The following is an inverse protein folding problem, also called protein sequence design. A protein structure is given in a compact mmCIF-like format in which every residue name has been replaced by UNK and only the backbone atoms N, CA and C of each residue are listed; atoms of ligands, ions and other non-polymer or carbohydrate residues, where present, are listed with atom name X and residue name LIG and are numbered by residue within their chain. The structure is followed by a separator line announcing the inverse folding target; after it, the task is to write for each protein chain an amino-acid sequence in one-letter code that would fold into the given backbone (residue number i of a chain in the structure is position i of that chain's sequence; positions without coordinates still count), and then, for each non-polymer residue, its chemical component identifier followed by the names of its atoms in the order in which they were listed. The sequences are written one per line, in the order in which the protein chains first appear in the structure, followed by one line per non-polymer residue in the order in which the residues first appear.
data_IF_606230449730
#
_entry.id   IF_606230449730
#
_cell.length_a   1.000
_cell.length_b   1.000
_cell.length_c   1.000
_cell.angle_alpha   90.00
_cell.angle_beta   90.00
_cell.angle_gamma   90.00
#
_symmetry.space_group_name_H-M   'P 1'
#
loop_
_entity.id
_entity.type
_entity.pdbx_description
1 polymer ?
#
# COMPACT_ATOMS: atom_id res chain seq x y z
N UNK A 1 -0.91 -3.67 18.20
CA UNK A 1 -1.54 -4.79 16.89
C UNK A 1 -0.07 -4.27 15.92
N UNK A 2 -0.24 -5.39 14.60
CA UNK A 2 0.96 -5.25 13.62
C UNK A 2 0.35 -4.70 12.59
N UNK A 3 1.19 -3.42 12.05
CA UNK A 3 1.17 -2.69 10.75
C UNK A 3 1.88 -3.61 9.40
N UNK A 4 1.61 -3.85 8.58
CA UNK A 4 2.49 -4.01 7.47
C UNK A 4 2.34 -3.05 6.28
N UNK A 5 3.50 -2.32 5.60
CA UNK A 5 3.61 -1.38 4.72
C UNK A 5 4.46 -2.89 3.03
N UNK A 6 3.45 -2.34 2.34
CA UNK A 6 3.91 -3.31 1.55
C UNK A 6 4.15 -2.55 0.02
N UNK A 7 5.49 -1.96 -0.49
CA UNK A 7 5.41 -1.52 -1.72
C UNK A 7 5.64 -2.44 -2.82
N UNK A 8 4.89 -3.08 -3.59
CA UNK A 8 4.68 -3.99 -4.27
C UNK A 8 5.44 -3.63 -5.62
N UNK A 9 6.86 -4.51 -6.23
CA UNK A 9 6.92 -5.04 -7.38
C UNK A 9 6.01 -5.23 -8.34
N UNK A 10 5.21 -4.24 -8.78
CA UNK A 10 4.00 -4.51 -9.88
C UNK A 10 4.39 -5.65 -10.80
N UNK A 11 4.85 -5.59 -11.43
CA UNK A 11 5.41 -6.73 -12.47
C UNK A 11 7.02 -7.44 -12.93
N UNK A 12 8.15 -6.28 -12.31
CA UNK A 12 9.36 -6.86 -12.26
C UNK A 12 9.88 -5.49 -10.62
N UNK A 13 11.03 -6.11 -10.35
CA UNK A 13 12.00 -5.69 -9.10
C UNK A 13 11.42 -6.43 -8.21
N UNK A 14 12.13 -5.75 -6.81
CA UNK A 14 11.78 -6.36 -5.24
C UNK A 14 11.22 -5.54 -5.26
N UNK A 15 10.09 -5.90 -3.69
CA UNK A 15 9.31 -5.72 -2.62
C UNK A 15 9.50 -4.89 -2.25
N UNK A 16 9.00 -3.44 -1.42
CA UNK A 16 9.68 -3.50 -0.12
C UNK A 16 8.47 -3.82 0.83
N UNK A 17 9.42 -3.73 2.27
CA UNK A 17 8.69 -4.26 2.86
C UNK A 17 8.74 -3.28 4.49
N UNK A 18 7.85 -3.11 5.00
CA UNK A 18 7.92 -2.62 6.84
C UNK A 18 6.75 -2.90 7.27
N UNK A 19 7.44 -3.40 8.49
CA UNK A 19 6.66 -4.04 9.62
C UNK A 19 6.71 -3.12 10.97
N UNK A 20 5.61 -2.41 11.55
CA UNK A 20 5.00 -2.10 12.49
C UNK A 20 4.27 -1.95 13.65
N UNK A 21 4.68 -2.28 14.64
CA UNK A 21 3.95 -2.29 16.05
C UNK A 21 3.56 -1.05 16.62
N UNK A 22 2.24 -1.12 17.14
CA UNK A 22 1.49 -0.39 17.34
C UNK A 22 0.99 -0.63 19.33
N UNK A 23 1.61 -0.24 20.27
CA UNK A 23 1.52 -0.21 21.82
C UNK A 23 1.38 0.37 22.47
N UNK A 24 0.20 0.84 23.54
CA UNK A 24 0.60 2.26 24.42
C UNK A 24 0.91 3.10 23.42
N UNK A 25 0.32 3.79 22.91
CA UNK A 25 0.40 5.45 22.13
C UNK A 25 1.58 5.08 21.26
N UNK A 26 2.53 4.10 21.25
CA UNK A 26 3.97 4.16 20.65
C UNK A 26 3.81 3.64 19.19
N UNK A 27 4.29 4.12 18.17
CA UNK A 27 4.39 3.21 16.97
C UNK A 27 6.07 2.78 16.93
N UNK A 28 6.50 1.28 16.45
CA UNK A 28 8.12 0.80 16.76
C UNK A 28 8.16 -0.11 15.52
N UNK A 29 9.22 0.61 15.09
CA UNK A 29 9.58 -0.24 13.50
C UNK A 29 10.75 -1.42 13.90
N UNK A 30 9.63 -2.36 13.57
CA UNK A 30 10.19 -3.88 14.12
C UNK A 30 11.10 -4.49 12.76
N UNK A 31 10.86 -4.58 11.80
CA UNK A 31 11.77 -5.10 10.23
C UNK A 31 11.34 -4.07 9.01
N UNK A 32 12.36 -3.89 8.54
CA UNK A 32 12.13 -3.95 7.05
C UNK A 32 13.13 -4.93 5.72
N UNK A 33 12.26 -5.35 4.60
CA UNK A 33 12.82 -5.97 3.82
C UNK A 33 12.80 -5.59 2.69
N UNK A 34 13.21 -6.21 1.61
CA UNK A 34 13.05 -6.42 0.46
C UNK A 34 13.38 -7.52 -0.35
N UNK A 35 12.43 -7.83 -0.28
CA UNK A 35 11.86 -9.25 -1.79
C UNK A 35 11.61 -9.28 -2.74
N UNK A 36 12.19 -10.24 -4.07
CA UNK A 36 11.74 -10.20 -5.45
C UNK A 36 10.53 -11.07 -5.84
N UNK A 37 10.80 -12.44 -5.24
CA UNK A 37 9.76 -13.19 -5.22
C UNK A 37 8.15 -13.08 -4.40
N UNK A 38 7.35 -13.13 -5.24
CA UNK A 38 5.97 -12.68 -3.93
C UNK A 38 5.90 -13.81 -2.74
N UNK A 39 6.21 -15.24 -3.38
CA UNK A 39 6.38 -16.19 -2.20
C UNK A 39 7.28 -15.78 -0.38
N UNK A 40 8.18 -14.85 -1.35
CA UNK A 40 9.24 -14.64 -0.11
C UNK A 40 8.33 -13.46 0.36
N UNK A 41 7.54 -12.61 -0.25
CA UNK A 41 6.97 -11.26 0.83
C UNK A 41 6.04 -12.09 1.51
N UNK A 42 5.03 -13.22 0.99
CA UNK A 42 4.06 -13.54 1.37
C UNK A 42 4.46 -14.56 2.88
N UNK A 43 5.82 -15.29 2.78
CA UNK A 43 6.19 -16.02 4.30
C UNK A 43 6.72 -14.84 4.98
N UNK A 44 7.25 -13.84 4.66
CA UNK A 44 7.58 -12.76 5.56
C UNK A 44 6.53 -12.46 6.48
N UNK A 45 5.36 -11.77 5.67
CA UNK A 45 4.13 -11.24 6.14
C UNK A 45 3.62 -12.62 7.35
N UNK A 46 4.00 -13.54 6.66
CA UNK A 46 2.85 -15.17 7.69
C UNK A 46 4.14 -14.79 8.93
N UNK A 47 5.32 -14.85 9.04
CA UNK A 47 6.26 -14.65 10.12
C UNK A 47 6.02 -13.48 11.23
N UNK A 48 5.34 -12.25 10.24
CA UNK A 48 5.36 -11.20 11.59
C UNK A 48 3.81 -11.36 12.50
N UNK A 49 3.07 -11.76 10.98
CA UNK A 49 1.39 -11.95 11.60
C UNK A 49 1.21 -13.32 11.71
N UNK A 50 1.42 -14.03 12.95
CA UNK A 50 0.62 -15.41 12.63
C UNK A 50 -1.14 -15.01 12.47
N UNK A 51 -1.28 -16.59 12.00
CA UNK A 51 -2.70 -17.16 11.94
C UNK A 51 -4.22 -16.67 12.52
N UNK A 52 -3.67 -16.38 13.52
CA UNK A 52 -4.78 -15.86 14.90
C UNK A 52 -4.92 -14.46 15.92
N UNK A 53 -3.29 -14.32 15.02
CA UNK A 53 -3.55 -12.14 15.41
C UNK A 53 -3.82 -11.27 14.93
N UNK A 54 -4.16 -10.22 15.22
CA UNK A 54 -4.63 -9.15 14.22
C UNK A 54 -3.54 -8.49 14.07
N UNK A 55 -4.24 -7.81 12.55
CA UNK A 55 -3.18 -7.32 11.83
C UNK A 55 -3.84 -6.32 10.42
N UNK A 56 -2.76 -5.77 10.05
CA UNK A 56 -3.35 -4.64 8.79
C UNK A 56 -2.08 -4.85 8.08
N UNK A 57 -2.46 -4.70 6.70
CA UNK A 57 -1.30 -4.56 5.37
C UNK A 57 -2.06 -3.95 4.56
N UNK A 58 -1.08 -2.96 4.06
CA UNK A 58 -1.18 -1.64 3.44
C UNK A 58 -0.42 -2.23 1.83
N UNK A 59 -0.92 -2.22 1.08
CA UNK A 59 -0.68 -2.10 -0.28
C UNK A 59 -0.26 -1.43 -1.22
N UNK A 60 0.85 -0.54 -1.50
CA UNK A 60 1.10 0.07 -2.78
C UNK A 60 1.24 -1.00 -4.23
N UNK A 61 -0.31 -0.88 -4.42
CA UNK A 61 -0.83 -1.95 -5.35
C UNK A 61 -2.68 -2.22 -5.76
N UNK A 62 -3.12 -2.13 -7.26
CA UNK A 62 -4.35 -2.51 -6.78
C UNK A 62 -4.60 -3.75 -6.85
N UNK A 63 -4.91 -4.75 -5.83
CA UNK A 63 -5.18 -5.52 -5.12
C UNK A 63 -6.61 -6.28 -5.41
N UNK A 64 -7.63 -5.16 -5.72
CA UNK A 64 -8.74 -5.70 -6.37
C UNK A 64 -9.30 -4.76 -7.72
N UNK A 65 -9.68 -5.59 -8.87
CA UNK A 65 -9.58 -5.02 -9.71
C UNK A 65 -11.07 -5.68 -10.87
N UNK A 66 -11.87 -4.99 -10.43
CA UNK A 66 -13.28 -5.65 -11.06
C UNK A 66 -13.74 -5.21 -12.10
N UNK A 67 -12.85 -4.20 -12.95
CA UNK A 67 -13.24 -3.57 -14.35
C UNK A 67 -12.37 -3.90 -15.43
N UNK A 68 -13.17 -4.80 -16.75
CA UNK A 68 -12.00 -4.66 -18.18
C UNK A 68 -11.12 -3.48 -18.48
N UNK A 69 -11.83 -2.37 -18.32
CA UNK A 69 -11.01 -0.95 -18.80
C UNK A 69 -11.41 -0.10 -18.03
N UNK A 70 -10.97 1.08 -18.20
CA UNK A 70 -10.96 2.78 -17.94
C UNK A 70 -10.71 2.55 -16.10
N UNK A 71 -11.06 3.90 -15.22
CA UNK A 71 -10.77 3.81 -13.87
C UNK A 71 -11.56 3.21 -12.96
N UNK A 72 -11.17 2.21 -12.35
CA UNK A 72 -11.90 2.02 -11.38
C UNK A 72 -12.77 3.12 -10.12
N UNK A 73 -13.52 2.74 -9.38
CA UNK A 73 -14.36 3.77 -8.22
C UNK A 73 -12.93 4.54 -7.37
N UNK A 74 -12.06 3.52 -6.82
CA UNK A 74 -10.95 4.59 -6.16
C UNK A 74 -10.25 5.56 -7.14
N UNK A 75 -9.61 5.04 -7.48
CA UNK A 75 -8.92 5.57 -9.12
C UNK A 75 -9.55 7.24 -9.59
N UNK A 76 -10.72 6.71 -9.38
CA UNK A 76 -11.66 8.06 -10.32
C UNK A 76 -11.64 9.01 -9.36
N UNK A 77 -12.10 8.78 -7.62
CA UNK A 77 -11.90 9.34 -6.35
C UNK A 77 -10.44 9.71 -6.13
N UNK A 78 -9.50 9.25 -6.06
CA UNK A 78 -8.21 9.63 -5.83
C UNK A 78 -7.83 10.96 -6.68
N UNK A 79 -8.48 10.61 -8.01
CA UNK A 79 -8.12 11.94 -9.01
C UNK A 79 -9.27 13.16 -8.33
N UNK A 80 -10.53 12.98 -7.81
CA UNK A 80 -11.24 14.13 -7.82
C UNK A 80 -10.59 14.70 -6.94
N UNK A 81 -10.33 14.05 -5.56
CA UNK A 81 -10.03 14.54 -4.53
C UNK A 81 -9.05 15.10 -4.60
N UNK A 82 -8.01 14.68 -4.63
CA UNK A 82 -6.10 14.68 -5.33
C UNK A 82 -5.93 15.09 -6.66
N UNK A 83 -6.44 15.44 -7.33
CA UNK A 83 -5.63 15.63 -8.70
C UNK A 83 -5.39 17.03 -8.28
N UNK A 84 -5.86 18.08 -7.75
CA UNK A 84 -5.06 19.58 -7.40
C UNK A 84 -4.26 19.29 -6.67
N UNK A 85 -3.79 18.77 -6.02
CA UNK A 85 -2.15 18.42 -5.37
C UNK A 85 -1.34 17.65 -5.74
N UNK A 86 -1.42 17.41 -7.40
CA UNK A 86 -0.70 16.39 -8.67
C UNK A 86 -0.90 14.96 -7.59
N UNK A 87 -1.68 14.43 -6.63
CA UNK A 87 -1.67 12.88 -6.34
C UNK A 87 -2.79 12.08 -7.19
N UNK A 88 -2.93 12.43 -8.43
CA UNK A 88 -3.79 11.76 -9.06
C UNK A 88 -3.26 10.36 -9.22
N UNK A 89 -3.94 9.46 -9.36
CA UNK A 89 -3.76 7.76 -9.21
C UNK A 89 -3.50 7.32 -10.36
N UNK A 90 -2.77 6.02 -11.20
CA UNK A 90 -2.65 5.92 -12.51
C UNK A 90 -3.87 4.73 -12.20
N UNK A 91 -4.29 4.58 -13.46
CA UNK A 91 -6.11 3.61 -13.62
C UNK A 91 -5.49 2.17 -13.89
N UNK A 92 -6.25 1.65 -12.71
CA UNK A 92 -5.89 0.13 -12.50
C UNK A 92 -7.40 -0.59 -13.58
N UNK A 93 -7.13 -1.78 -14.83
CA UNK A 93 -7.89 -2.49 -15.07
C UNK A 93 -7.48 -3.72 -15.27
N UNK A 94 -8.11 -4.28 -15.64
CA UNK A 94 -8.04 -5.99 -16.45
C UNK A 94 -7.66 -6.19 -17.17
N UNK A 95 -7.30 -5.05 -18.51
CA UNK A 95 -6.23 -5.32 -19.37
C UNK A 95 -4.60 -4.37 -18.99
N UNK A 96 -4.41 -4.04 -17.87
CA UNK A 96 -2.80 -3.92 -17.53
C UNK A 96 -2.36 -5.03 -17.20
N UNK A 97 -0.85 -4.59 -17.72
CA UNK A 97 -0.09 -5.99 -17.49
C UNK A 97 0.03 -6.40 -15.98
N UNK A 98 0.04 -5.34 -15.04
CA UNK A 98 0.31 -5.99 -13.67
C UNK A 98 -1.08 -6.36 -12.97
N UNK A 99 -1.93 -6.20 -13.70
CA UNK A 99 -3.19 -6.69 -13.23
C UNK A 99 -3.18 -8.31 -12.47
N UNK A 100 -3.03 -9.02 -13.54
CA UNK A 100 -2.95 -10.32 -13.26
C UNK A 100 -2.05 -10.64 -11.44
N UNK A 101 -0.78 -10.08 -11.77
CA UNK A 101 0.29 -10.44 -10.35
C UNK A 101 -0.28 -9.58 -8.90
N UNK A 102 -1.10 -8.54 -9.19
CA UNK A 102 -1.24 -7.69 -7.85
C UNK A 102 -2.84 -8.21 -7.40
N UNK A 103 -3.92 -8.43 -8.19
CA UNK A 103 -5.07 -9.35 -7.61
C UNK A 103 -4.86 -10.54 -7.54
N UNK A 104 -3.70 -11.44 -7.45
CA UNK A 104 -3.72 -12.59 -7.25
C UNK A 104 -2.49 -12.47 -5.81
N UNK A 105 -2.27 -11.82 -5.45
CA UNK A 105 -1.63 -10.97 -4.26
C UNK A 105 -2.53 -10.45 -3.58
N UNK A 106 -3.87 -9.90 -3.83
CA UNK A 106 -4.60 -9.53 -2.65
C UNK A 106 -5.39 -11.19 -2.27
N UNK A 107 -5.80 -11.73 -3.27
CA UNK A 107 -6.34 -12.98 -3.18
C UNK A 107 -5.53 -14.36 -1.94
N UNK A 108 -4.18 -14.11 -1.95
CA UNK A 108 -3.34 -14.76 -1.45
C UNK A 108 -3.34 -14.28 0.31
N UNK A 109 -3.37 -12.54 0.35
CA UNK A 109 -4.00 -12.30 1.30
C UNK A 109 -5.24 -12.37 1.98
N UNK A 110 -6.44 -12.82 1.09
CA UNK A 110 -8.12 -13.16 1.76
C UNK A 110 -7.43 -14.12 1.97
N UNK A 111 -6.81 -14.90 1.35
CA UNK A 111 -7.00 -16.85 1.80
C UNK A 111 -6.11 -17.02 2.81
N UNK A 112 -5.50 -15.39 3.95
CA UNK A 112 -4.82 -15.79 4.56
C UNK A 112 -5.54 -14.66 5.87
N UNK A 113 -7.03 -15.01 5.52
CA UNK A 113 -7.93 -13.94 6.57
C UNK A 113 -7.70 -12.61 6.27
N UNK A 114 -7.11 -11.85 5.49
CA UNK A 114 -6.61 -10.38 5.67
C UNK A 114 -8.14 -9.79 4.62
N UNK A 115 -9.17 -9.40 5.30
CA UNK A 115 -10.37 -9.14 4.25
C UNK A 115 -10.37 -7.12 3.77
N UNK A 116 -10.51 -7.41 2.52
CA UNK A 116 -10.62 -6.32 2.09
C UNK A 116 -11.79 -4.87 2.94
N UNK A 117 -11.37 -3.78 3.36
CA UNK A 117 -11.46 -2.87 4.23
C UNK A 117 -11.77 -1.60 3.93
N UNK A 118 -13.01 -1.44 2.76
CA UNK A 118 -13.03 0.04 1.91
C UNK A 118 -13.41 1.01 3.67
N UNK A 119 -13.63 0.72 4.66
CA UNK A 119 -14.36 1.15 5.77
C UNK A 119 -13.83 0.37 7.00
N UNK A 120 -13.10 1.05 7.69
CA UNK A 120 -12.88 0.65 9.28
C UNK A 120 -12.69 1.60 10.45
N UNK A 121 -13.20 1.14 11.32
CA UNK A 121 -13.26 1.63 12.86
C UNK A 121 -12.07 1.69 12.89
N UNK A 122 -11.53 3.15 13.66
CA UNK A 122 -10.30 3.10 14.37
C UNK A 122 -10.43 2.05 15.62
N UNK A 123 -8.65 0.77 15.91
CA UNK A 123 -8.49 -0.12 16.82
C UNK A 123 -9.16 -1.07 16.73
N UNK A 124 -10.32 -1.20 15.42
CA UNK A 124 -10.94 -2.38 15.16
C UNK A 124 -10.01 -3.68 15.06
N UNK A 125 -10.19 -4.91 16.20
CA UNK A 125 -9.83 -5.99 15.92
C UNK A 125 -9.91 -6.53 14.63
N UNK A 126 -9.31 -7.56 14.57
CA UNK A 126 -9.28 -8.43 12.60
C UNK A 126 -7.82 -8.09 11.83
N UNK A 127 -8.50 -8.98 10.59
CA UNK A 127 -7.24 -8.79 9.68
C UNK A 127 -8.17 -8.62 8.74
N UNK A 128 -7.02 -6.92 8.06
CA UNK A 128 -7.74 -6.39 7.17
C UNK A 128 -6.52 -6.01 6.10
N UNK A 129 -6.79 -5.94 5.01
CA UNK A 129 -6.01 -5.76 3.68
C UNK A 129 -6.48 -4.25 2.94
N UNK A 130 -5.57 -3.26 2.93
CA UNK A 130 -6.47 -1.89 1.98
C UNK A 130 -4.95 -1.46 0.50
N UNK A 131 -5.50 -1.01 -0.25
CA UNK A 131 -4.35 -0.58 -0.96
C UNK A 131 -4.31 0.89 -0.57
N UNK A 132 -2.88 0.94 -0.70
CA UNK A 132 -2.24 2.58 -0.08
C UNK A 132 -2.15 3.04 -1.48
N UNK A 133 -2.42 4.77 -1.15
CA UNK A 133 -2.07 5.56 -2.21
C UNK A 133 -0.73 6.39 -1.38
N UNK A 134 -0.05 6.51 -1.79
CA UNK A 134 1.13 7.37 -1.08
C UNK A 134 1.11 8.68 -0.73
N UNK A 135 0.84 9.62 -2.32
CA UNK A 135 0.99 10.42 -2.70
C UNK A 135 -0.66 11.00 -2.02
N UNK A 136 -1.49 11.09 -2.44
CA UNK A 136 -2.81 10.75 -1.54
C UNK A 136 -2.28 11.14 -0.08
N UNK A 137 -1.98 9.87 0.79
CA UNK A 137 -1.74 10.22 2.19
C UNK A 137 -0.92 11.01 2.33
N UNK A 138 0.34 11.45 2.06
CA UNK A 138 0.75 12.02 2.35
C UNK A 138 0.56 13.67 2.36
N UNK A 139 0.06 14.06 0.95
CA UNK A 139 -0.57 15.36 0.87
C UNK A 139 -2.01 15.39 2.04
N UNK A 140 -2.56 14.29 2.75
CA UNK A 140 -3.17 14.74 3.95
C UNK A 140 -2.87 14.71 4.71
N UNK A 141 -2.18 13.61 5.19
CA UNK A 141 -1.49 13.91 6.70
C UNK A 141 -0.50 14.81 7.10
N UNK A 142 -0.01 15.45 5.92
CA UNK A 142 1.12 16.55 6.43
C UNK A 142 0.14 17.68 5.57
N UNK A 143 -0.78 17.87 5.34
CA UNK A 143 -1.20 19.28 4.80
C UNK A 143 -0.58 19.82 3.55
N UNK A 144 -0.16 19.07 3.21
CA UNK A 144 0.70 19.83 1.92
C UNK A 144 0.32 20.23 0.94
N UNK A 145 0.43 21.58 0.33
CA UNK A 145 -0.45 21.84 -0.90
C UNK A 145 0.25 21.13 -2.13
N UNK A 146 0.95 20.04 -2.10
CA UNK A 146 1.08 19.41 -3.36
C UNK A 146 1.94 18.02 -2.96
N UNK A 147 2.01 16.97 -3.61
CA UNK A 147 3.16 16.18 -3.76
C UNK A 147 4.75 16.41 -3.13
N UNK A 148 5.30 15.48 -2.86
CA UNK A 148 6.65 15.65 -2.65
C UNK A 148 7.09 14.61 -3.73
N UNK A 149 8.41 15.15 -4.45
CA UNK A 149 8.90 14.42 -5.60
C UNK A 149 10.04 13.69 -5.04
N UNK A 150 9.85 12.22 -4.87
CA UNK A 150 10.76 11.83 -3.90
C UNK A 150 10.64 10.53 -4.79
N UNK A 151 9.88 10.12 -6.00
CA UNK A 151 10.44 9.09 -6.46
C UNK A 151 11.18 8.64 -7.62
N UNK A 152 11.26 10.54 -8.57
CA UNK A 152 12.38 10.44 -9.44
C UNK A 152 13.18 11.35 -9.53
N UNK A 153 14.22 11.49 -10.14
CA UNK A 153 15.21 12.42 -10.06
C UNK A 153 16.43 11.79 -9.51
N UNK A 154 17.50 12.75 -9.29
CA UNK A 154 19.07 12.64 -8.62
C UNK A 154 18.49 12.86 -7.04
N UNK A 155 19.47 12.08 -6.60
CA UNK A 155 19.07 11.58 -5.02
C UNK A 155 19.25 13.02 -4.20
N UNK A 156 20.11 13.98 -4.74
CA UNK A 156 20.39 15.25 -4.48
C UNK A 156 18.78 16.02 -4.19
N UNK A 157 18.39 16.42 -5.31
CA UNK A 157 16.59 16.98 -5.67
C UNK A 157 15.84 16.02 -4.90
N UNK A 158 15.86 14.82 -4.63
CA UNK A 158 14.55 14.33 -3.81
C UNK A 158 14.59 14.50 -2.22
N UNK A 159 16.29 14.84 -2.23
CA UNK A 159 16.32 14.94 -0.26
C UNK A 159 15.68 16.09 -0.34
N UNK A 160 15.99 17.09 -1.26
CA UNK A 160 15.35 18.49 -1.02
C UNK A 160 13.89 18.82 -0.58
N UNK A 161 12.89 17.58 -1.30
CA UNK A 161 11.86 17.48 -0.98
C UNK A 161 11.37 17.11 -0.21
N UNK A 162 11.85 16.19 0.78
CA UNK A 162 11.89 15.77 2.13
C UNK A 162 11.86 16.77 3.68
N UNK A 163 12.30 17.85 2.66
CA UNK A 163 12.27 19.14 4.00
C UNK A 163 11.25 19.85 3.70
N UNK A 164 10.70 19.68 2.90
CA UNK A 164 9.69 20.62 2.58
C UNK A 164 8.30 20.51 3.54
#
# INVERSE_FOLDING_TARGET
MKFVGVDLGWSSGASGLCCLSWDEGKLELLDLQRYEAIADVLQWIDAWIAPDENGMIAVDAPTLIPNATGMRLPDRLAHKHFGRYHAGCYPANLGSVFAAQTVAFGLSLEERGFLHAPNLEPKQAGRFQIEAFPHPAIVHLFGLPQILKYKKGRLAERRAELVR
#
